data_IF_215285217515
#
_entry.id   IF_215285217515
#
_cell.length_a   1.000
_cell.length_b   1.000
_cell.length_c   1.000
_cell.angle_alpha   90.00
_cell.angle_beta   90.00
_cell.angle_gamma   90.00
#
_symmetry.space_group_name_H-M   'P 1'
#
loop_
_entity.id
_entity.type
_entity.pdbx_description
1 polymer ?
#
# COMPACT_ATOMS: atom_id res chain seq x y z
N UNK A 1 5.88 -16.64 76.33
CA UNK A 1 5.96 -18.29 75.99
C UNK A 1 4.41 -18.43 75.64
N UNK A 2 4.26 -18.92 74.23
CA UNK A 2 3.39 -19.63 73.71
C UNK A 2 2.41 -18.52 73.25
N UNK A 3 2.71 -18.75 71.40
CA UNK A 3 2.30 -19.73 70.19
C UNK A 3 0.20 -19.79 69.95
N UNK A 4 0.33 -19.25 68.50
CA UNK A 4 -0.25 -20.35 67.60
C UNK A 4 -0.47 -19.28 66.90
N UNK A 5 0.16 -19.59 64.90
CA UNK A 5 -0.31 -20.15 64.10
C UNK A 5 -1.54 -19.87 63.72
N UNK A 6 -1.83 -19.52 62.13
CA UNK A 6 -2.83 -19.96 61.16
C UNK A 6 -2.37 -19.07 59.76
N UNK A 7 -1.57 -19.80 58.97
CA UNK A 7 -1.91 -20.66 58.11
C UNK A 7 -2.93 -20.01 56.57
N UNK A 8 -2.00 -20.03 56.00
CA UNK A 8 -2.33 -19.97 54.42
C UNK A 8 -2.92 -19.33 53.63
N UNK A 9 -2.63 -18.62 52.89
CA UNK A 9 -3.55 -17.76 51.93
C UNK A 9 -2.71 -17.63 50.15
N UNK A 10 -2.14 -18.86 50.25
CA UNK A 10 -1.40 -19.35 48.78
C UNK A 10 -2.53 -20.09 47.91
N UNK A 11 -3.09 -19.76 47.47
CA UNK A 11 -3.91 -20.75 46.28
C UNK A 11 -4.51 -19.69 45.09
N UNK A 12 -3.89 -20.30 43.90
CA UNK A 12 -4.79 -19.44 42.61
C UNK A 12 -4.95 -18.00 42.52
N UNK A 13 -3.75 -17.49 41.89
CA UNK A 13 -3.46 -16.59 41.14
C UNK A 13 -2.54 -16.98 39.95
N UNK A 14 -2.45 -18.07 39.23
CA UNK A 14 -2.39 -18.29 38.07
C UNK A 14 -3.24 -18.62 37.08
N UNK A 15 -4.49 -17.86 36.63
CA UNK A 15 -4.24 -17.88 35.86
C UNK A 15 -4.11 -17.04 34.11
N UNK A 16 -3.62 -17.86 33.63
CA UNK A 16 -2.09 -17.99 32.35
C UNK A 16 -3.28 -16.85 31.81
N UNK A 17 -2.71 -15.56 31.99
CA UNK A 17 -2.94 -14.72 30.42
C UNK A 17 -1.85 -15.31 29.19
N UNK A 18 -2.97 -16.04 28.72
CA UNK A 18 -2.86 -16.39 27.04
C UNK A 18 -3.46 -15.46 26.56
N UNK A 19 -2.93 -14.17 26.44
CA UNK A 19 -3.21 -13.37 25.16
C UNK A 19 -2.80 -13.68 24.13
N UNK A 20 -3.28 -14.33 23.54
CA UNK A 20 -3.92 -14.91 22.19
C UNK A 20 -3.16 -13.19 21.82
N UNK A 21 -2.07 -13.35 20.87
CA UNK A 21 -1.66 -12.57 19.76
C UNK A 21 -2.35 -12.65 18.46
N UNK A 22 -3.74 -11.79 18.69
CA UNK A 22 -4.46 -12.09 18.04
C UNK A 22 -3.63 -11.57 16.45
N UNK A 23 -3.27 -12.32 15.58
CA UNK A 23 -2.56 -12.09 14.28
C UNK A 23 -3.20 -10.64 13.60
N UNK A 24 -3.10 -9.69 13.82
CA UNK A 24 -3.58 -8.18 13.25
C UNK A 24 -3.82 -7.84 11.71
N UNK A 25 -4.92 -9.03 11.55
CA UNK A 25 -5.03 -9.04 10.22
C UNK A 25 -5.11 -7.89 9.61
N UNK A 26 -4.66 -7.36 8.42
CA UNK A 26 -4.07 -6.25 7.58
C UNK A 26 -5.55 -5.67 7.38
N UNK A 27 -6.12 -4.84 7.71
CA UNK A 27 -7.66 -4.29 7.55
C UNK A 27 -7.26 -2.88 6.40
N UNK A 28 -6.65 -1.77 6.78
CA UNK A 28 -6.39 -0.70 5.91
C UNK A 28 -6.20 -0.62 4.40
N UNK A 29 -6.60 -0.12 3.51
CA UNK A 29 -6.30 0.34 2.70
C UNK A 29 -5.19 0.60 2.14
N UNK A 30 -4.09 0.15 1.37
CA UNK A 30 -2.98 0.12 1.11
C UNK A 30 -2.17 -0.04 2.31
N UNK A 31 -2.44 -0.90 3.31
CA UNK A 31 -1.52 -1.13 4.31
C UNK A 31 -0.05 -1.81 3.66
N UNK A 32 -0.21 -3.05 2.85
CA UNK A 32 0.91 -4.07 2.61
C UNK A 32 2.01 -2.84 1.68
N UNK A 33 1.06 -1.77 0.81
CA UNK A 33 2.25 -0.93 0.42
C UNK A 33 2.42 -0.14 1.02
N UNK A 34 1.84 0.66 2.29
CA UNK A 34 2.56 1.40 2.72
C UNK A 34 3.97 0.79 3.45
N UNK A 35 3.43 -0.28 3.80
CA UNK A 35 4.84 -1.03 4.76
C UNK A 35 5.91 -1.27 3.85
N UNK A 36 5.81 -1.72 2.32
CA UNK A 36 6.44 -1.99 1.28
C UNK A 36 7.53 -0.51 1.24
N UNK A 37 6.55 0.60 1.36
CA UNK A 37 7.07 1.58 0.78
C UNK A 37 8.00 2.36 1.88
N UNK A 38 8.12 1.73 3.41
CA UNK A 38 8.64 2.29 4.18
C UNK A 38 7.49 2.83 5.29
N UNK A 39 6.74 2.09 6.21
CA UNK A 39 6.19 3.10 7.16
C UNK A 39 6.40 4.53 8.22
N UNK A 40 7.62 4.40 7.61
CA UNK A 40 8.55 5.83 8.38
C UNK A 40 8.69 6.86 7.56
N UNK A 41 8.47 6.62 6.12
CA UNK A 41 8.20 7.33 5.19
C UNK A 41 6.97 8.25 4.66
N UNK A 42 5.93 6.79 4.52
CA UNK A 42 4.73 7.02 3.77
C UNK A 42 3.56 6.78 4.38
N UNK A 43 2.37 7.11 4.71
CA UNK A 43 0.85 6.90 5.19
C UNK A 43 -0.30 6.82 4.29
N UNK A 44 -0.93 5.79 4.31
CA UNK A 44 -2.18 5.71 3.77
C UNK A 44 -3.05 7.18 4.18
N UNK A 45 -3.56 7.86 2.84
CA UNK A 45 -4.65 8.70 2.81
C UNK A 45 -5.55 7.98 2.38
N UNK A 46 -6.64 7.70 3.33
CA UNK A 46 -7.71 7.02 2.77
C UNK A 46 -8.87 7.90 2.38
N UNK A 47 -9.01 9.23 2.59
CA UNK A 47 -9.85 10.06 1.84
C UNK A 47 -9.18 10.68 0.58
N UNK A 48 -8.29 10.45 0.19
CA UNK A 48 -7.21 10.96 -1.14
C UNK A 48 -6.99 10.09 -1.80
N UNK A 49 -7.48 11.12 -3.19
CA UNK A 49 -7.50 10.28 -4.42
C UNK A 49 -6.17 11.28 -5.68
N UNK A 50 -6.10 10.32 -6.49
CA UNK A 50 -5.64 10.92 -7.42
C UNK A 50 -5.89 10.79 -9.11
N UNK A 51 -6.24 11.60 -10.23
CA UNK A 51 -6.60 11.63 -11.46
C UNK A 51 -5.88 12.57 -12.36
N UNK A 52 -5.47 12.00 -13.56
CA UNK A 52 -5.07 13.03 -14.77
C UNK A 52 -6.00 14.00 -15.04
N UNK A 53 -7.34 13.74 -14.86
CA UNK A 53 -8.28 14.53 -15.21
C UNK A 53 -8.48 16.12 -14.27
N UNK A 54 -8.95 16.97 -14.75
CA UNK A 54 -8.99 18.30 -14.37
C UNK A 54 -10.11 18.43 -13.91
N UNK A 55 -10.28 19.74 -12.03
CA UNK A 55 -11.45 19.56 -11.89
C UNK A 55 -12.75 19.82 -12.76
N UNK A 56 -12.29 20.54 -13.25
CA UNK A 56 -13.46 21.16 -14.78
C UNK A 56 -13.79 19.59 -15.54
N UNK A 57 -13.22 18.63 -15.76
CA UNK A 57 -13.38 17.50 -16.42
C UNK A 57 -13.42 16.38 -15.64
N UNK A 58 -14.05 16.57 -14.88
CA UNK A 58 -14.84 15.24 -13.51
C UNK A 58 -16.42 15.98 -13.13
N UNK A 59 -17.15 15.04 -12.77
CA UNK A 59 -18.59 15.10 -12.65
C UNK A 59 -18.60 15.86 -10.92
N UNK A 60 -19.41 16.76 -11.03
CA UNK A 60 -19.87 17.90 -9.81
C UNK A 60 -20.06 16.58 -9.00
N UNK A 61 -21.32 16.05 -9.16
CA UNK A 61 -21.53 14.85 -8.12
C UNK A 61 -20.15 14.06 -7.39
N UNK A 62 -19.67 14.10 -7.83
CA UNK A 62 -18.12 13.50 -7.23
C UNK A 62 -17.61 14.04 -5.84
N UNK A 63 -18.07 15.19 -5.62
CA UNK A 63 -17.65 16.42 -4.74
C UNK A 63 -16.41 16.03 -4.36
N UNK A 64 -15.59 16.38 -4.92
CA UNK A 64 -14.11 16.49 -5.30
C UNK A 64 -13.49 17.57 -4.74
N UNK A 65 -12.62 18.22 -3.67
CA UNK A 65 -12.12 19.11 -3.23
C UNK A 65 -10.55 18.78 -3.93
N UNK A 66 -9.96 19.48 -4.93
CA UNK A 66 -8.30 19.74 -4.90
C UNK A 66 -7.59 20.17 -4.13
N UNK A 67 -6.64 19.54 -3.86
CA UNK A 67 -5.81 19.97 -3.02
C UNK A 67 -4.63 19.91 -3.25
N UNK A 68 -3.86 19.34 -4.61
CA UNK A 68 -2.93 19.65 -4.98
C UNK A 68 -2.81 19.56 -6.44
N UNK A 69 -2.02 19.97 -7.18
CA UNK A 69 -1.56 19.27 -8.41
C UNK A 69 0.35 19.11 -8.57
N UNK A 70 0.86 17.94 -9.20
CA UNK A 70 2.29 18.15 -9.44
C UNK A 70 2.05 16.69 -10.39
N UNK A 71 3.07 17.14 -11.55
CA UNK A 71 3.31 16.79 -12.98
C UNK A 71 2.13 16.52 -13.68
N UNK A 72 1.36 15.66 -14.15
CA UNK A 72 0.17 15.14 -14.34
C UNK A 72 -0.73 15.19 -13.49
N UNK A 73 -0.59 14.61 -12.52
CA UNK A 73 -1.75 14.49 -11.00
C UNK A 73 -2.33 15.74 -10.33
N UNK A 74 -3.81 15.59 -10.31
CA UNK A 74 -4.42 16.00 -9.74
C UNK A 74 -4.65 15.62 -8.50
N UNK A 75 -4.62 15.56 -7.47
CA UNK A 75 -4.78 15.09 -5.89
C UNK A 75 -6.06 15.83 -5.12
N UNK A 76 -7.42 14.95 -4.72
CA UNK A 76 -8.42 15.07 -4.66
C UNK A 76 -8.37 14.88 -3.01
N UNK A 77 -9.14 15.72 -2.31
CA UNK A 77 -9.71 15.23 -1.20
C UNK A 77 -11.18 14.15 -1.28
N UNK A 78 -11.87 13.27 -0.76
CA UNK A 78 -13.17 12.70 -0.87
C UNK A 78 -13.96 12.70 0.53
N UNK A 79 -14.98 13.06 0.03
CA UNK A 79 -15.99 12.77 1.40
C UNK A 79 -15.83 11.31 2.36
N UNK A 80 -15.90 10.51 1.28
CA UNK A 80 -15.76 8.91 2.37
C UNK A 80 -14.04 8.54 1.50
N UNK A 81 -13.88 7.13 2.26
CA UNK A 81 -13.19 6.34 1.70
C UNK A 81 -13.44 5.83 0.59
N UNK A 82 -12.23 5.49 -0.57
CA UNK A 82 -12.93 5.32 -1.79
C UNK A 82 -11.86 3.72 -1.97
N UNK A 83 -11.03 3.30 -1.32
CA UNK A 83 -10.39 2.80 -1.49
C UNK A 83 -10.35 1.32 -0.35
N UNK A 84 -10.40 -0.19 -0.04
CA UNK A 84 -10.35 -1.08 0.66
C UNK A 84 -9.02 -1.20 0.48
N UNK A 85 -8.78 -2.97 1.44
CA UNK A 85 -7.78 -3.80 1.18
C UNK A 85 -7.57 -4.43 -0.10
N UNK A 86 -9.15 -4.83 -0.27
CA UNK A 86 -9.28 -5.60 -1.73
C UNK A 86 -9.51 -5.06 -3.13
N UNK A 87 -9.23 -3.38 -2.99
CA UNK A 87 -9.42 -2.19 -3.98
C UNK A 87 -8.39 -1.65 -3.74
N UNK A 88 -7.24 -1.36 -3.48
CA UNK A 88 -5.87 -0.84 -3.50
C UNK A 88 -5.41 -1.20 -4.54
N UNK A 89 -5.51 -0.39 -5.45
CA UNK A 89 -5.57 -0.53 -6.90
C UNK A 89 -5.69 0.53 -7.76
N UNK A 90 -5.87 0.47 -9.26
CA UNK A 90 -6.89 1.64 -9.72
C UNK A 90 -8.54 1.29 -9.73
N UNK A 91 -8.84 2.55 -9.31
CA UNK A 91 -10.36 2.78 -9.06
C UNK A 91 -11.04 3.12 -10.75
N UNK A 92 -11.87 2.74 -11.24
CA UNK A 92 -12.74 3.17 -12.40
C UNK A 92 -14.57 3.05 -11.51
N UNK A 93 -14.63 4.61 -11.72
CA UNK A 93 -15.96 5.17 -11.43
C UNK A 93 -17.02 5.61 -12.52
N UNK A 94 -17.92 4.88 -12.98
CA UNK A 94 -18.69 5.23 -13.90
C UNK A 94 -19.91 6.42 -13.72
N UNK A 95 -20.14 7.51 -14.47
CA UNK A 95 -20.94 8.49 -14.31
C UNK A 95 -21.25 9.06 -15.73
N UNK A 96 -22.71 9.18 -15.65
CA UNK A 96 -23.28 8.97 -17.26
C UNK A 96 -22.43 8.60 -18.45
N UNK A 97 -22.47 7.22 -18.20
CA UNK A 97 -21.54 6.37 -19.09
C UNK A 97 -20.41 6.56 -19.70
N UNK A 98 -19.56 7.13 -18.68
CA UNK A 98 -17.84 7.59 -18.93
C UNK A 98 -17.32 7.35 -17.56
N UNK A 99 -16.25 6.31 -17.84
CA UNK A 99 -15.55 5.77 -16.96
C UNK A 99 -14.49 7.19 -16.15
N UNK A 100 -14.00 6.96 -15.62
CA UNK A 100 -13.06 7.87 -14.62
C UNK A 100 -12.19 7.32 -13.88
N UNK A 101 -11.16 7.68 -14.08
CA UNK A 101 -9.59 6.54 -13.49
C UNK A 101 -9.36 6.76 -12.15
N UNK A 102 -9.11 6.20 -11.05
CA UNK A 102 -8.50 7.11 -9.85
C UNK A 102 -7.05 6.72 -9.55
N UNK A 103 -6.51 6.84 -8.82
CA UNK A 103 -5.19 6.01 -8.49
C UNK A 103 -5.11 6.20 -7.15
N UNK A 104 -4.84 5.19 -6.03
CA UNK A 104 -4.55 5.43 -4.49
C UNK A 104 -3.69 6.16 -4.17
N UNK A 105 -3.67 7.52 -3.43
CA UNK A 105 -2.61 7.91 -2.44
C UNK A 105 -1.90 8.09 -1.13
N UNK A 106 -0.63 7.72 -1.36
CA UNK A 106 0.03 7.88 0.25
C UNK A 106 0.46 9.67 0.72
N UNK A 107 0.78 9.71 1.85
CA UNK A 107 1.41 10.88 2.17
C UNK A 107 2.79 10.48 2.06
N UNK A 108 3.82 11.40 1.59
CA UNK A 108 5.45 11.33 2.06
C UNK A 108 5.42 11.81 3.47
N UNK A 109 5.72 11.25 4.75
CA UNK A 109 6.11 12.17 5.81
C UNK A 109 6.67 13.14 6.29
N UNK A 110 7.42 12.92 5.02
CA UNK A 110 9.14 13.79 5.29
C UNK A 110 8.85 14.95 4.38
N UNK A 111 8.82 14.85 3.46
CA UNK A 111 8.46 16.08 2.49
C UNK A 111 6.64 16.54 2.44
N UNK A 112 5.91 15.91 3.36
CA UNK A 112 4.28 16.57 2.96
C UNK A 112 4.18 16.47 1.92
N UNK A 113 3.87 15.84 0.58
CA UNK A 113 3.77 15.95 -0.61
C UNK A 113 2.70 14.70 -0.63
N UNK A 114 1.81 14.85 -1.54
CA UNK A 114 1.29 13.52 -1.54
C UNK A 114 2.07 12.71 -3.09
N UNK A 115 2.01 11.31 -2.55
CA UNK A 115 2.73 10.63 -3.58
C UNK A 115 1.49 9.54 -3.93
N UNK A 116 1.79 9.43 -5.63
CA UNK A 116 0.78 8.53 -6.48
C UNK A 116 1.27 7.12 -6.54
N UNK A 117 0.31 6.15 -6.52
CA UNK A 117 0.39 4.58 -6.91
C UNK A 117 0.46 4.67 -7.85
N UNK A 118 1.23 3.84 -8.95
CA UNK A 118 0.92 3.98 -10.28
C UNK A 118 0.94 2.66 -11.20
N UNK A 119 1.04 1.38 -9.98
CA UNK A 119 0.87 0.25 -10.65
C UNK A 119 2.58 -0.37 -11.03
N UNK A 120 3.74 0.57 -11.12
CA UNK A 120 4.78 0.65 -11.07
C UNK A 120 5.42 0.03 -9.80
N UNK A 121 6.56 -1.00 -10.09
CA UNK A 121 7.19 -1.48 -8.62
C UNK A 121 8.78 -1.95 -8.77
N UNK A 122 9.90 -1.79 -7.91
CA UNK A 122 10.70 -2.65 -7.72
C UNK A 122 10.36 -3.69 -7.29
N UNK A 123 10.49 -5.28 -8.26
CA UNK A 123 10.90 -6.41 -7.80
C UNK A 123 12.71 -6.84 -7.73
N UNK A 124 12.61 -7.53 -6.42
CA UNK A 124 14.04 -8.80 -6.38
C UNK A 124 13.81 -10.11 -6.02
N UNK A 125 14.56 -10.71 -6.86
CA UNK A 125 13.97 -12.42 -6.81
C UNK A 125 15.64 -12.74 -5.64
N UNK A 126 15.76 -14.02 -4.97
CA UNK A 126 16.39 -14.43 -4.13
C UNK A 126 17.89 -14.74 -5.30
N UNK A 127 17.24 -15.20 -6.27
CA UNK A 127 18.43 -15.43 -7.60
C UNK A 127 18.22 -15.45 -8.87
N UNK A 128 19.05 -14.84 -9.75
CA UNK A 128 19.23 -14.02 -11.32
C UNK A 128 17.73 -14.92 -12.16
N UNK A 129 18.09 -15.94 -11.95
CA UNK A 129 17.45 -17.35 -12.61
C UNK A 129 15.64 -16.66 -12.59
N UNK A 130 15.50 -16.95 -11.51
CA UNK A 130 13.72 -16.49 -10.98
C UNK A 130 13.19 -15.46 -11.55
N UNK A 131 14.15 -14.39 -12.15
CA UNK A 131 13.74 -13.05 -12.02
C UNK A 131 12.72 -12.86 -13.56
N UNK A 132 12.62 -13.90 -14.50
CA UNK A 132 11.93 -13.88 -15.45
C UNK A 132 10.92 -14.78 -15.19
N UNK A 133 11.05 -16.06 -14.77
CA UNK A 133 10.17 -16.79 -13.96
C UNK A 133 8.96 -16.10 -13.41
N UNK A 134 9.60 -15.48 -12.21
CA UNK A 134 8.17 -14.58 -12.04
C UNK A 134 7.57 -13.73 -12.39
N UNK A 135 8.03 -12.82 -13.24
CA UNK A 135 7.67 -12.19 -14.20
C UNK A 135 6.46 -12.83 -15.02
N UNK A 136 7.05 -13.40 -15.30
CA UNK A 136 6.01 -14.48 -16.41
C UNK A 136 4.62 -14.89 -15.59
N UNK A 137 5.23 -15.66 -14.84
CA UNK A 137 3.95 -16.42 -13.59
C UNK A 137 3.03 -15.41 -13.21
N UNK A 138 3.00 -13.96 -12.72
CA UNK A 138 2.76 -13.03 -12.77
C UNK A 138 2.16 -12.45 -13.50
N UNK A 139 2.64 -12.15 -14.81
CA UNK A 139 1.55 -11.71 -15.75
C UNK A 139 2.69 -10.11 -15.80
N UNK A 140 3.36 -10.40 -14.83
CA UNK A 140 4.00 -8.71 -15.28
C UNK A 140 4.76 -8.54 -16.82
N UNK A 141 5.13 -6.83 -16.81
CA UNK A 141 5.34 -6.31 -17.76
C UNK A 141 6.90 -5.71 -17.28
N UNK A 142 8.02 -6.19 -17.39
CA UNK A 142 9.12 -6.05 -17.41
C UNK A 142 9.70 -4.18 -18.14
N UNK A 143 9.71 -3.36 -17.26
CA UNK A 143 9.99 -2.31 -17.84
C UNK A 143 11.50 -2.05 -18.06
N UNK A 144 12.37 -1.81 -17.12
CA UNK A 144 13.39 -2.31 -17.18
C UNK A 144 14.01 -3.10 -16.32
N UNK A 145 15.45 -4.22 -17.06
CA UNK A 145 16.28 -4.67 -15.73
C UNK A 145 17.25 -3.32 -15.19
N UNK A 146 17.64 -3.98 -13.95
CA UNK A 146 18.42 -2.94 -12.99
C UNK A 146 19.96 -3.89 -13.30
N UNK A 147 20.83 -2.67 -12.89
CA UNK A 147 22.06 -3.01 -13.11
C UNK A 147 22.49 -4.20 -11.96
N UNK A 148 21.88 -4.90 -10.95
CA UNK A 148 21.88 -6.38 -10.82
C UNK A 148 20.53 -6.89 -11.68
N UNK A 149 21.40 -8.29 -11.53
CA UNK A 149 20.86 -9.21 -12.10
C UNK A 149 19.25 -10.05 -11.98
N UNK A 150 19.22 -9.81 -10.54
CA UNK A 150 18.14 -10.29 -9.36
C UNK A 150 16.99 -9.18 -9.30
N UNK A 151 17.09 -8.19 -10.26
CA UNK A 151 16.55 -6.68 -10.02
C UNK A 151 15.78 -6.10 -11.25
N UNK A 152 14.00 -5.94 -11.05
CA UNK A 152 14.24 -4.97 -12.11
C UNK A 152 13.16 -4.27 -11.78
N UNK A 153 12.62 -2.89 -12.73
CA UNK A 153 11.11 -2.32 -12.60
C UNK A 153 10.28 -3.10 -13.61
N UNK A 154 8.76 -3.37 -12.52
CA UNK A 154 7.75 -4.11 -13.57
C UNK A 154 6.57 -3.02 -13.56
N UNK A 155 6.06 -3.08 -14.49
CA UNK A 155 4.45 -2.44 -14.54
C UNK A 155 3.29 -3.58 -13.94
N UNK A 156 3.02 -3.66 -12.92
CA UNK A 156 2.35 -4.79 -12.85
C UNK A 156 0.25 -4.98 -13.45
N UNK A 157 0.33 -4.14 -14.09
CA UNK A 157 -1.16 -3.92 -15.33
C UNK A 157 -2.27 -3.20 -13.98
N UNK A 158 -3.01 -3.13 -14.33
CA UNK A 158 -4.20 -2.32 -13.88
C UNK A 158 -4.29 -3.94 -13.14
N UNK A 159 -4.62 -4.13 -11.74
CA UNK A 159 -4.93 -4.82 -10.55
C UNK A 159 -5.83 -4.21 -9.92
N UNK A 160 -6.65 -4.71 -8.67
CA UNK A 160 -7.84 -4.27 -8.17
C UNK A 160 -7.10 -3.97 -6.89
N UNK A 161 -5.93 -5.26 -6.47
CA UNK A 161 -5.65 -4.98 -5.50
C UNK A 161 -4.16 -5.11 -5.04
N UNK A 162 -3.07 -3.96 -4.98
CA UNK A 162 -1.62 -3.84 -5.11
C UNK A 162 -1.10 -4.73 -3.69
N UNK A 163 -2.05 -4.60 -2.56
CA UNK A 163 -2.25 -5.48 -0.95
C UNK A 163 -1.87 -6.76 -1.63
N UNK A 164 -2.98 -7.45 -2.08
CA UNK A 164 -3.32 -8.50 -2.62
C UNK A 164 -2.44 -9.39 -3.15
N UNK A 165 -1.81 -8.41 -3.65
CA UNK A 165 -0.89 -9.06 -4.85
C UNK A 165 1.15 -8.94 -4.11
N UNK A 166 0.94 -7.96 -3.33
CA UNK A 166 2.31 -7.83 -2.39
C UNK A 166 1.83 -8.86 -1.34
N UNK A 167 0.96 -9.61 -0.99
CA UNK A 167 0.85 -10.63 -0.18
C UNK A 167 1.33 -12.02 -0.69
N UNK A 168 -0.03 -12.40 -1.71
CA UNK A 168 0.83 -13.32 -2.86
C UNK A 168 2.35 -13.36 -3.40
N UNK A 169 3.17 -12.53 -3.41
CA UNK A 169 4.18 -12.54 -3.77
C UNK A 169 4.98 -12.73 -2.26
N UNK A 170 4.58 -12.06 -0.90
CA UNK A 170 5.19 -12.42 0.26
C UNK A 170 5.47 -13.92 0.71
N UNK A 171 4.37 -14.85 -0.30
CA UNK A 171 4.78 -16.49 0.19
C UNK A 171 5.05 -16.80 -0.55
N UNK A 172 5.90 -16.75 -1.74
CA UNK A 172 6.58 -16.63 -3.03
C UNK A 172 7.96 -17.16 -2.46
N UNK A 173 8.51 -18.08 -3.03
CA UNK A 173 10.16 -18.44 -2.30
C UNK A 173 11.04 -18.04 -3.16
N UNK A 174 10.33 -17.69 -4.35
CA UNK A 174 11.79 -16.96 -5.54
C UNK A 174 11.92 -15.80 -5.13
N UNK A 175 10.79 -14.56 -4.39
CA UNK A 175 11.10 -13.58 -4.55
C UNK A 175 11.55 -12.90 -2.82
N UNK A 176 12.08 -11.91 -3.26
CA UNK A 176 12.54 -11.44 -1.94
C UNK A 176 12.25 -9.71 -1.66
N UNK A 177 12.08 -9.38 -2.51
CA UNK A 177 11.21 -7.73 -2.63
C UNK A 177 10.73 -7.63 -3.24
N UNK A 178 9.56 -7.03 -3.25
CA UNK A 178 8.37 -6.13 -3.73
C UNK A 178 8.38 -4.73 -3.25
N UNK A 179 8.97 -3.60 -4.10
CA UNK A 179 8.56 -2.32 -3.49
C UNK A 179 7.64 -1.49 -4.45
N UNK A 180 6.88 -0.56 -3.89
CA UNK A 180 6.20 0.34 -5.39
C UNK A 180 6.94 1.42 -5.26
N UNK A 181 6.70 1.74 -6.64
CA UNK A 181 7.53 3.15 -7.22
C UNK A 181 6.18 4.30 -6.58
N UNK A 182 6.72 5.23 -6.17
CA UNK A 182 5.31 6.41 -5.99
C UNK A 182 5.54 7.46 -6.85
N UNK A 183 4.50 7.94 -7.83
CA UNK A 183 4.91 9.36 -8.88
C UNK A 183 4.82 10.61 -7.59
N UNK A 184 6.15 11.26 -7.40
CA UNK A 184 5.59 12.10 -6.13
C UNK A 184 6.38 13.69 -6.79
N UNK A 185 5.87 14.86 -6.24
CA UNK A 185 6.94 16.21 -7.10
C UNK A 185 8.21 15.37 -7.39
N UNK A 186 8.86 16.20 -8.36
CA UNK A 186 10.27 15.84 -8.19
C UNK A 186 10.84 16.93 -7.88
N UNK A 187 11.58 17.35 -6.67
CA UNK A 187 12.89 17.89 -6.46
C UNK A 187 13.04 18.87 -7.51
N UNK A 188 12.87 20.29 -7.99
CA UNK A 188 13.91 21.37 -8.70
C UNK A 188 14.79 22.12 -7.42
N UNK A 189 16.27 21.69 -7.99
CA UNK A 189 16.73 22.81 -6.66
C UNK A 189 16.49 24.02 -7.76
N UNK A 190 15.83 24.88 -6.54
CA UNK A 190 15.86 26.66 -7.13
C UNK A 190 17.34 26.95 -7.47
#
# INVERSE_FOLDING_TARGET
>A
MKSRLKSSLHAALFATLLSSSAAQAYLLPCQLVTQMAGTEIYEAQLQRVASLLAPQDLPAELDLALLQRHGGWYIYHTPQVWFSKQTCGPLDKTFNDKHYAFMPVLLNKKTGNNAVLTGTFVLRTYRPEHLQEVIDRYGFKMVTRLPKDDMAIIDVKPIQSYDDMIEALDKDRDVDLIAPIMSEPRFRPR
#
